data_IF_483946339787
#
_entry.id   IF_483946339787
#
_cell.length_a   1.000
_cell.length_b   1.000
_cell.length_c   1.000
_cell.angle_alpha   90.00
_cell.angle_beta   90.00
_cell.angle_gamma   90.00
#
_symmetry.space_group_name_H-M   'P 1'
#
loop_
_entity.id
_entity.type
_entity.pdbx_description
1 polymer ?
#
# COMPACT_ATOMS: atom_id res chain seq x y z
N UNK A 1 6.85 -1.90 9.61
CA UNK A 1 7.39 -2.61 8.33
C UNK A 1 8.34 -1.50 7.26
N UNK A 2 7.03 -0.64 7.16
CA UNK A 2 7.62 0.65 6.51
C UNK A 2 9.06 1.08 6.21
N UNK A 3 9.50 1.56 7.92
CA UNK A 3 10.39 1.87 8.34
C UNK A 3 11.63 1.08 8.13
N UNK A 4 11.70 -0.50 8.25
CA UNK A 4 12.17 -1.29 8.21
C UNK A 4 12.27 -0.97 6.58
N UNK A 5 11.93 -1.02 5.47
CA UNK A 5 11.92 -0.93 4.45
C UNK A 5 12.60 -0.12 3.97
N UNK A 6 12.32 0.93 4.40
CA UNK A 6 13.41 1.95 4.38
C UNK A 6 14.75 2.29 5.04
N UNK A 7 14.89 1.70 6.23
CA UNK A 7 16.09 1.54 6.53
C UNK A 7 16.85 0.10 5.37
N UNK A 8 16.23 -0.73 5.28
CA UNK A 8 17.06 -1.48 4.05
C UNK A 8 17.49 -0.94 3.19
N UNK A 9 16.42 0.18 2.42
CA UNK A 9 16.74 0.84 1.09
C UNK A 9 17.93 1.71 1.42
N UNK A 10 18.39 2.55 2.73
CA UNK A 10 19.64 2.81 2.99
C UNK A 10 20.72 2.69 2.64
N UNK A 11 21.02 1.02 2.75
CA UNK A 11 22.36 0.54 2.50
C UNK A 11 22.87 0.70 1.02
N UNK A 12 21.53 0.70 -0.18
CA UNK A 12 21.57 1.00 -1.16
C UNK A 12 21.84 1.97 -1.88
N UNK A 13 21.33 3.10 -1.00
CA UNK A 13 21.05 4.88 -1.84
C UNK A 13 22.12 5.58 -0.30
N UNK A 14 23.14 6.03 -0.87
CA UNK A 14 24.14 7.06 0.26
C UNK A 14 23.93 8.08 0.78
N UNK A 15 22.28 8.31 0.26
CA UNK A 15 21.69 9.69 0.48
C UNK A 15 21.06 9.70 1.91
N UNK A 16 21.64 10.88 2.67
CA UNK A 16 20.73 11.36 3.55
C UNK A 16 19.31 11.44 3.69
N UNK A 17 18.85 10.59 2.93
CA UNK A 17 17.55 10.96 2.77
C UNK A 17 16.27 10.29 3.58
N UNK A 18 16.89 9.42 4.32
CA UNK A 18 15.79 9.01 5.34
C UNK A 18 14.54 9.77 6.33
N UNK A 19 15.28 10.93 6.84
CA UNK A 19 14.28 11.88 6.63
C UNK A 19 13.16 11.91 6.33
N UNK A 20 13.56 12.61 4.68
CA UNK A 20 12.73 12.67 3.41
C UNK A 20 11.71 11.75 3.47
N UNK A 21 11.98 10.54 3.46
CA UNK A 21 11.20 9.58 2.80
C UNK A 21 10.19 9.26 4.22
N UNK A 22 10.77 9.26 5.61
CA UNK A 22 9.73 9.42 6.65
C UNK A 22 8.52 10.72 6.83
N UNK A 23 8.96 11.31 6.75
CA UNK A 23 8.02 12.88 5.97
C UNK A 23 7.12 12.65 5.18
N UNK A 24 7.75 11.86 4.01
CA UNK A 24 6.79 11.39 3.23
C UNK A 24 5.49 10.46 3.38
N UNK A 25 5.70 9.48 4.48
CA UNK A 25 5.17 8.62 5.02
C UNK A 25 4.00 9.27 5.99
N UNK A 26 5.03 10.30 6.96
CA UNK A 26 4.07 10.84 7.54
C UNK A 26 2.97 12.03 7.13
N UNK A 27 2.95 12.42 5.51
CA UNK A 27 1.98 13.00 5.09
C UNK A 27 1.08 12.62 4.35
N UNK A 28 1.16 10.76 3.76
CA UNK A 28 0.19 10.23 3.60
C UNK A 28 -0.58 9.56 4.70
N UNK A 29 -0.05 9.50 5.81
CA UNK A 29 -0.71 9.14 7.62
C UNK A 29 -1.64 10.07 7.48
N UNK A 30 -1.17 11.75 7.84
CA UNK A 30 -2.04 12.62 8.10
C UNK A 30 -3.57 12.84 6.82
N UNK A 31 -2.73 12.42 5.42
CA UNK A 31 -4.04 12.58 4.23
C UNK A 31 -5.05 11.62 4.41
N UNK A 32 -4.49 10.11 5.02
CA UNK A 32 -5.62 9.07 5.51
C UNK A 32 -6.79 10.05 6.22
N UNK A 33 -5.64 10.72 7.88
CA UNK A 33 -6.64 10.72 8.72
C UNK A 33 -7.85 11.63 8.49
N UNK A 34 -7.25 12.58 7.48
CA UNK A 34 -8.16 14.05 7.18
C UNK A 34 -9.43 13.42 6.20
N UNK A 35 -9.11 12.85 5.34
CA UNK A 35 -9.72 11.93 4.34
C UNK A 35 -10.90 11.01 4.78
N UNK A 36 -10.80 10.52 6.27
CA UNK A 36 -11.89 9.40 6.92
C UNK A 36 -12.45 10.47 7.86
N UNK A 37 -11.71 11.73 8.49
CA UNK A 37 -12.72 12.85 9.25
C UNK A 37 -13.53 13.38 7.79
N UNK A 38 -13.21 13.78 7.10
CA UNK A 38 -14.39 14.34 6.03
C UNK A 38 -15.24 13.45 5.48
N UNK A 39 -15.35 12.08 5.29
CA UNK A 39 -15.87 11.55 5.12
C UNK A 39 -16.84 10.73 6.29
N UNK A 40 -16.44 11.06 7.30
CA UNK A 40 -17.18 10.58 8.19
C UNK A 40 -17.18 9.14 8.73
N UNK A 41 -15.58 8.55 8.40
CA UNK A 41 -15.98 6.98 8.22
C UNK A 41 -15.86 6.60 10.00
N UNK A 42 -17.24 6.39 10.20
CA UNK A 42 -16.77 5.97 12.14
C UNK A 42 -17.21 4.81 11.40
N UNK A 43 -17.74 4.34 10.27
CA UNK A 43 -17.87 2.94 10.07
C UNK A 43 -17.43 1.53 9.95
N UNK A 44 -17.55 0.69 10.87
CA UNK A 44 -16.45 -0.36 10.78
C UNK A 44 -16.95 -1.29 9.36
N UNK A 45 -16.69 -0.15 8.06
CA UNK A 45 -17.30 -1.04 6.92
C UNK A 45 -15.66 -1.15 6.16
N UNK A 46 -15.29 -2.32 5.98
CA UNK A 46 -14.18 -2.68 5.07
C UNK A 46 -13.64 -2.05 4.05
N UNK A 47 -14.78 -1.75 3.23
CA UNK A 47 -15.11 -1.54 1.89
C UNK A 47 -14.51 -0.18 1.85
N UNK A 48 -15.56 0.98 2.81
CA UNK A 48 -14.97 2.43 2.89
C UNK A 48 -13.66 2.39 3.23
N UNK A 49 -13.51 1.91 4.37
CA UNK A 49 -11.62 2.58 5.32
C UNK A 49 -10.85 1.91 3.62
N UNK A 50 -10.93 0.60 3.07
CA UNK A 50 -10.39 0.63 1.70
C UNK A 50 -10.48 1.45 0.60
N UNK A 51 -11.56 2.29 0.34
CA UNK A 51 -11.96 3.59 -0.36
C UNK A 51 -10.94 4.49 -0.18
N UNK A 52 -10.61 4.72 1.18
CA UNK A 52 -10.05 6.08 1.77
C UNK A 52 -8.16 5.55 1.84
N UNK A 53 -7.86 4.08 1.85
CA UNK A 53 -6.77 4.14 1.79
C UNK A 53 -6.16 4.04 0.53
N UNK A 54 -7.09 3.69 -1.06
CA UNK A 54 -6.93 3.93 -2.02
C UNK A 54 -6.57 5.15 -2.57
N UNK A 55 -7.92 6.20 -2.26
CA UNK A 55 -7.93 7.46 -2.83
C UNK A 55 -6.18 8.38 -1.90
N UNK A 56 -5.57 7.98 -0.81
CA UNK A 56 -4.58 8.77 0.02
C UNK A 56 -3.40 8.27 -1.59
N UNK A 57 -3.47 6.99 -1.29
CA UNK A 57 -2.45 6.04 -2.43
C UNK A 57 -2.04 6.14 -3.58
N UNK A 58 -3.29 6.02 -4.41
CA UNK A 58 -3.17 5.68 -5.46
C UNK A 58 -3.69 7.18 -6.36
N UNK A 59 -4.56 7.51 -5.73
CA UNK A 59 -5.56 9.26 -6.20
C UNK A 59 -4.61 10.34 -5.24
N UNK A 60 -4.43 10.31 -4.73
CA UNK A 60 -3.51 11.92 -4.06
C UNK A 60 -2.32 11.55 -4.72
N UNK A 61 -1.63 10.60 -4.28
CA UNK A 61 -0.07 10.21 -4.11
C UNK A 61 0.44 10.06 -5.37
N UNK A 62 -0.45 9.19 -6.78
CA UNK A 62 -0.54 8.77 -7.87
C UNK A 62 0.67 7.35 -7.77
N UNK A 63 0.61 6.74 -7.00
CA UNK A 63 1.20 5.23 -6.75
C UNK A 63 0.73 4.41 -7.85
N UNK A 64 1.65 3.70 -8.56
CA UNK A 64 0.83 2.77 -9.54
C UNK A 64 1.90 1.32 -9.69
N UNK A 65 1.67 0.03 -10.08
CA UNK A 65 2.10 -0.79 -10.19
C UNK A 65 3.07 -0.15 -11.70
N UNK A 66 4.08 -0.84 -11.99
CA UNK A 66 5.04 -0.62 -13.09
C UNK A 66 5.13 -2.08 -13.38
N UNK A 67 4.04 -1.50 -14.64
CA UNK A 67 3.54 -2.74 -15.61
C UNK A 67 4.99 -2.85 -17.15
N UNK A 68 5.70 -1.53 -17.04
CA UNK A 68 6.28 -1.49 -18.36
C UNK A 68 8.17 -1.92 -17.75
N UNK A 69 8.14 -1.58 -16.92
CA UNK A 69 9.60 -1.81 -15.97
C UNK A 69 9.50 -2.69 -15.33
N UNK A 70 8.99 -3.69 -15.27
CA UNK A 70 8.49 -4.59 -13.91
C UNK A 70 10.03 -4.81 -13.47
N UNK A 71 10.84 -5.48 -14.49
CA UNK A 71 12.04 -6.48 -13.78
C UNK A 71 12.78 -5.28 -13.47
N UNK A 72 12.50 -4.09 -13.71
CA UNK A 72 14.07 -2.84 -13.14
C UNK A 72 13.79 -3.17 -11.39
N UNK A 73 14.96 -3.73 -10.69
CA UNK A 73 15.46 -3.59 -9.44
C UNK A 73 14.84 -2.37 -8.19
N UNK A 74 14.85 -0.87 -9.07
CA UNK A 74 14.64 -0.25 -8.45
C UNK A 74 12.77 -0.36 -8.03
N UNK A 75 11.78 -1.34 -8.74
CA UNK A 75 10.61 -1.68 -7.76
C UNK A 75 10.88 -2.21 -7.03
N UNK A 76 11.80 -2.96 -6.18
CA UNK A 76 11.67 -3.53 -5.10
C UNK A 76 12.25 -2.62 -3.93
N UNK A 77 13.00 -1.52 -4.17
CA UNK A 77 14.07 -0.61 -3.60
C UNK A 77 12.29 1.01 -2.74
N UNK A 78 12.40 0.21 -1.68
CA UNK A 78 10.79 1.13 -1.54
C UNK A 78 11.30 2.80 -1.62
N UNK A 79 12.49 3.33 -1.23
CA UNK A 79 12.87 4.94 -1.00
C UNK A 79 12.67 5.38 -2.77
N UNK A 80 13.16 4.10 -3.58
CA UNK A 80 12.81 4.65 -5.56
C UNK A 80 11.31 4.60 -6.11
N UNK A 81 11.01 3.44 -5.07
CA UNK A 81 9.21 3.75 -5.37
C UNK A 81 8.37 4.60 -4.74
N UNK A 82 8.88 5.53 -3.55
CA UNK A 82 8.60 6.86 -3.45
C UNK A 82 8.53 7.56 -4.02
N UNK A 83 9.95 7.61 -4.82
CA UNK A 83 10.76 8.56 -5.84
C UNK A 83 9.57 8.49 -6.76
N UNK A 84 9.16 7.68 -7.50
CA UNK A 84 8.88 7.05 -8.91
C UNK A 84 7.52 6.91 -8.75
N UNK A 85 7.20 6.89 -7.55
CA UNK A 85 5.37 6.59 -7.41
C UNK A 85 5.16 4.89 -8.04
N UNK A 86 6.06 4.34 -8.48
CA UNK A 86 6.08 3.05 -9.31
C UNK A 86 6.69 2.11 -8.33
N UNK A 87 6.25 0.79 -8.31
CA UNK A 87 6.76 -0.23 -7.72
C UNK A 87 5.98 -1.41 -7.89
N UNK A 88 6.78 -3.13 -7.15
CA UNK A 88 5.95 -4.24 -7.46
C UNK A 88 4.98 -3.89 -6.56
N UNK A 89 4.26 -5.31 -6.66
CA UNK A 89 3.16 -5.04 -5.88
C UNK A 89 3.23 -5.26 -3.86
N UNK A 90 4.89 -5.60 -3.41
CA UNK A 90 5.52 -6.26 -2.50
C UNK A 90 5.81 -5.14 -1.99
N UNK A 91 5.77 -3.91 -2.45
CA UNK A 91 6.37 -2.69 -2.61
C UNK A 91 4.98 -1.81 -2.02
N UNK A 92 4.11 -1.98 -3.04
CA UNK A 92 2.53 -1.31 -3.03
C UNK A 92 2.09 -1.59 -2.25
N UNK A 93 2.18 -3.40 -1.74
CA UNK A 93 1.34 -3.68 -0.07
C UNK A 93 2.09 -3.41 0.62
N UNK A 94 3.19 -2.68 1.12
CA UNK A 94 3.98 -2.61 1.96
C UNK A 94 3.44 -0.79 2.47
N UNK A 95 3.30 0.16 1.68
CA UNK A 95 2.66 1.46 1.57
C UNK A 95 1.15 1.15 2.01
N UNK A 96 0.52 0.12 1.48
CA UNK A 96 -0.58 0.29 1.83
C UNK A 96 -0.89 -0.48 3.43
N UNK A 97 -0.47 -1.64 3.59
CA UNK A 97 -0.07 -1.71 5.14
C UNK A 97 0.21 -0.92 6.08
N UNK A 98 1.41 -0.05 5.64
CA UNK A 98 1.42 1.12 6.28
C UNK A 98 0.41 1.76 6.96
N UNK A 99 -0.60 2.52 5.77
CA UNK A 99 -1.38 3.46 5.95
C UNK A 99 -2.67 3.07 6.93
N UNK A 100 -2.69 1.56 6.47
CA UNK A 100 -3.83 0.86 7.48
C UNK A 100 -3.44 0.43 8.78
N UNK A 101 -2.09 0.50 9.00
CA UNK A 101 -1.36 0.58 10.58
C UNK A 101 -1.33 1.50 11.69
N UNK A 102 -1.24 2.87 10.76
CA UNK A 102 -1.39 4.11 11.07
C UNK A 102 -2.83 4.16 12.21
N UNK A 103 -3.61 3.71 10.95
CA UNK A 103 -5.58 4.01 11.90
C UNK A 103 -5.65 2.93 12.84
N UNK A 104 -4.97 1.73 13.29
CA UNK A 104 -5.18 0.68 13.78
C UNK A 104 -6.31 -0.04 13.63
N UNK A 105 -5.94 -0.37 11.85
CA UNK A 105 -6.47 -1.59 11.00
C UNK A 105 -5.44 -2.66 10.72
N UNK A 106 -6.53 -3.64 10.54
CA UNK A 106 -5.83 -5.10 10.21
C UNK A 106 -5.35 -5.23 8.76
N UNK A 107 -4.14 -5.25 8.20
CA UNK A 107 -3.91 -5.62 6.57
C UNK A 107 -2.15 -5.91 6.68
N UNK A 108 -2.66 -7.30 6.68
CA UNK A 108 -1.30 -8.51 6.12
C UNK A 108 -1.18 -8.83 4.68
N UNK A 109 -0.06 -9.28 4.02
CA UNK A 109 0.12 -9.78 3.33
C UNK A 109 -0.22 -11.36 3.13
N UNK A 110 -0.45 -11.46 2.04
CA UNK A 110 -1.14 -12.35 1.17
C UNK A 110 -0.48 -13.56 0.49
N UNK A 111 0.18 -14.40 0.94
CA UNK A 111 1.18 -15.31 -0.21
C UNK A 111 -0.09 -15.98 -1.19
N UNK A 112 -0.52 -15.67 -2.40
CA UNK A 112 -0.94 -16.34 -3.55
C UNK A 112 -0.23 -16.66 -4.34
N UNK A 113 -0.70 -17.99 -5.18
CA UNK A 113 0.38 -18.53 -6.65
C UNK A 113 0.44 -17.48 -7.45
N UNK A 114 1.89 -17.58 -7.43
CA UNK A 114 2.58 -16.32 -8.47
C UNK A 114 1.61 -14.90 -8.33
N UNK A 115 1.37 -14.29 -7.23
CA UNK A 115 0.71 -12.53 -6.78
C UNK A 115 1.17 -12.74 -5.54
N UNK A 116 1.45 -11.68 -4.89
CA UNK A 116 1.37 -10.92 -3.96
C UNK A 116 -0.13 -10.03 -3.71
N UNK A 117 -0.56 -10.60 -2.83
CA UNK A 117 -1.90 -10.17 -2.23
C UNK A 117 -2.18 -9.21 -1.01
N UNK A 118 -2.97 -8.63 -0.54
CA UNK A 118 -3.42 -8.21 0.83
C UNK A 118 -4.66 -8.85 1.27
N UNK A 119 -4.92 -8.86 2.53
CA UNK A 119 -6.16 -9.53 3.32
C UNK A 119 -6.60 -8.37 4.57
N UNK A 120 -7.55 -7.71 3.93
CA UNK A 120 -7.98 -6.62 4.75
C UNK A 120 -9.08 -7.06 5.60
N UNK A 121 -8.73 -7.25 7.20
CA UNK A 121 -9.86 -7.96 7.78
C UNK A 121 -10.73 -6.51 8.84
N UNK A 122 -11.68 -6.68 9.27
CA UNK A 122 -12.69 -5.10 9.58
C UNK A 122 -13.79 -6.05 10.21
N UNK A 123 -13.94 -6.68 11.61
CA UNK A 123 -14.81 -7.02 12.74
C UNK A 123 -15.34 -8.21 11.94
N UNK A 124 -14.58 -8.96 11.75
CA UNK A 124 -15.01 -10.05 11.12
C UNK A 124 -14.54 -10.57 9.40
N UNK A 125 -15.25 -9.37 9.00
CA UNK A 125 -15.12 -9.15 7.10
C UNK A 125 -13.51 -9.38 6.54
N UNK A 126 -13.92 -9.88 6.19
CA UNK A 126 -12.42 -9.94 4.99
C UNK A 126 -12.53 -9.62 4.11
N UNK A 127 -11.85 -8.73 3.32
CA UNK A 127 -11.73 -8.40 1.86
C UNK A 127 -9.75 -8.94 1.24
N UNK A 128 -9.76 -9.46 -0.02
CA UNK A 128 -8.87 -9.46 -0.35
C UNK A 128 -8.38 -8.56 -1.64
N UNK A 129 -6.89 -7.61 -1.29
CA UNK A 129 -6.87 -6.40 -2.04
C UNK A 129 -5.74 -6.83 -3.49
N UNK A 130 -5.44 -6.57 -4.28
CA UNK A 130 -4.59 -6.49 -5.29
C UNK A 130 -3.87 -5.39 -5.01
N UNK A 131 -2.97 -4.97 -4.50
CA UNK A 131 -1.97 -3.76 -4.22
C UNK A 131 -1.46 -3.25 -5.82
N UNK A 132 -1.21 -4.00 -6.56
CA UNK A 132 -0.56 -3.84 -7.93
C UNK A 132 -1.24 -3.51 -8.94
N UNK A 133 -3.03 -3.67 -9.08
CA UNK A 133 -4.17 -2.86 -9.77
C UNK A 133 -4.74 -1.94 -9.02
N UNK A 134 -3.91 -0.56 -8.44
CA UNK A 134 -5.39 0.05 -7.68
C UNK A 134 -5.84 -0.11 -6.29
N UNK A 135 -5.31 -1.42 -5.80
CA UNK A 135 -6.08 -1.77 -4.57
C UNK A 135 -7.48 -2.41 -4.65
N UNK A 136 -8.11 -2.87 -6.35
CA UNK A 136 -8.95 -3.34 -6.29
C UNK A 136 -9.45 -4.68 -5.51
N UNK A 137 -10.69 -4.50 -4.40
CA UNK A 137 -10.77 -5.61 -4.32
C UNK A 137 -11.15 -7.07 -5.13
N UNK A 138 -10.66 -8.10 -4.56
CA UNK A 138 -10.98 -9.27 -5.02
C UNK A 138 -11.96 -10.10 -4.92
N UNK A 139 -12.91 -10.52 -5.55
CA UNK A 139 -13.75 -11.56 -5.43
C UNK A 139 -13.49 -13.13 -5.73
N UNK A 140 -14.31 -13.97 -5.20
CA UNK A 140 -14.12 -15.88 -5.18
C UNK A 140 -13.77 -15.66 -7.05
N UNK A 141 -14.85 -15.26 -8.47
CA UNK A 141 -14.18 -14.89 -9.32
C UNK A 141 -13.05 -14.38 -9.75
N UNK A 142 -12.54 -13.51 -9.31
CA UNK A 142 -11.46 -12.62 -9.80
C UNK A 142 -10.29 -13.32 -8.93
N UNK A 143 -10.84 -14.09 -8.00
CA UNK A 143 -9.63 -15.04 -7.04
C UNK A 143 -9.12 -16.09 -8.44
N UNK A 144 -10.17 -16.93 -8.37
CA UNK A 144 -9.99 -18.27 -9.60
C UNK A 144 -9.37 -18.12 -10.69
N UNK A 145 -9.58 -16.69 -11.24
CA UNK A 145 -8.79 -15.82 -12.22
C UNK A 145 -7.81 -15.99 -12.41
N UNK A 146 -6.81 -15.67 -11.32
CA UNK A 146 -5.44 -15.33 -10.92
C UNK A 146 -5.11 -17.02 -11.38
N UNK A 147 -5.52 -17.95 -11.19
CA UNK A 147 -4.69 -18.98 -11.16
C UNK A 147 -4.64 -19.94 -12.46
#
# INVERSE_FOLDING_TARGET
IAEGALALAAFDSPTDRLAFYRDHLSTMEQDLTAAISKADIESQDAALRLVAINHVLFGLHGYSGDRDTYDDLQNANISRVIDRRRGLPVALGILMMHLARSQGWNMQGLDFPGHFLLRFEVEGERIIVDPFDGGVPLDAPALRALL
#
